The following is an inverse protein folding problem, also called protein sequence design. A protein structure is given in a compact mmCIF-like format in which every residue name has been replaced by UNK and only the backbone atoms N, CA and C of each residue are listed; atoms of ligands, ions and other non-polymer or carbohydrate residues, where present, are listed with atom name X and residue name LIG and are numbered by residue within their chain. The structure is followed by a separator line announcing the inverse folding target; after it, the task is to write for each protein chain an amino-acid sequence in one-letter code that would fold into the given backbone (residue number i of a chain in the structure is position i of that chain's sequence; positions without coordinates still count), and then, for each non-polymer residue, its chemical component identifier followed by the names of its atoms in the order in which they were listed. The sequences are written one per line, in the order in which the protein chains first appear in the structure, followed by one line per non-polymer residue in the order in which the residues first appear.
data_IF_263613885269
#
_entry.id   IF_263613885269
#
_cell.length_a   1.000
_cell.length_b   1.000
_cell.length_c   1.000
_cell.angle_alpha   90.00
_cell.angle_beta   90.00
_cell.angle_gamma   90.00
#
_symmetry.space_group_name_H-M   'P 1'
#
loop_
_entity.id
_entity.type
_entity.pdbx_description
1 polymer ?
#
# COMPACT_ATOMS: atom_id res chain seq x y z
N UNK A 1 28.38 12.55 -11.65
CA UNK A 1 27.67 13.45 -12.35
C UNK A 1 27.13 14.30 -11.85
N UNK A 2 27.40 15.79 -12.20
CA UNK A 2 27.46 17.31 -11.74
C UNK A 2 25.57 17.63 -12.91
N UNK A 3 24.54 17.22 -12.22
CA UNK A 3 23.34 18.37 -13.07
C UNK A 3 22.87 17.76 -14.03
N UNK A 4 21.76 17.30 -13.30
CA UNK A 4 20.13 17.36 -14.08
C UNK A 4 19.31 17.50 -13.90
N UNK A 5 18.63 18.45 -14.57
CA UNK A 5 17.60 19.06 -14.21
C UNK A 5 16.30 18.83 -13.43
N UNK A 6 15.69 19.72 -12.18
CA UNK A 6 14.76 18.36 -11.52
C UNK A 6 13.65 18.87 -12.93
N UNK A 7 12.76 17.35 -12.41
CA UNK A 7 11.42 17.39 -13.52
C UNK A 7 10.83 17.74 -12.95
N UNK A 8 10.09 19.01 -13.97
CA UNK A 8 9.00 20.18 -13.67
C UNK A 8 7.55 19.03 -13.66
N UNK A 9 7.06 19.74 -12.51
CA UNK A 9 5.68 18.32 -12.17
C UNK A 9 4.59 19.46 -11.94
N UNK A 10 3.26 19.25 -12.23
CA UNK A 10 1.90 19.87 -11.86
C UNK A 10 1.20 18.62 -10.91
N UNK A 11 0.84 19.51 -10.02
CA UNK A 11 -0.14 18.89 -9.11
C UNK A 11 -1.74 19.13 -9.07
N UNK A 12 -2.43 17.80 -9.32
CA UNK A 12 -3.54 17.78 -9.76
C UNK A 12 -4.46 17.26 -8.64
N UNK A 13 -4.77 18.26 -7.90
CA UNK A 13 -5.84 18.03 -6.66
C UNK A 13 -5.27 18.73 -5.45
N UNK A 14 -6.25 19.44 -4.84
CA UNK A 14 -6.13 20.24 -3.61
C UNK A 14 -6.61 19.65 -2.47
N UNK A 15 -6.54 18.38 -2.12
CA UNK A 15 -7.34 17.36 -1.50
C UNK A 15 -6.52 16.95 0.12
N UNK A 16 -7.13 16.73 1.06
CA UNK A 16 -6.82 16.54 2.05
C UNK A 16 -5.40 16.00 2.11
N UNK A 17 -5.32 15.16 1.06
CA UNK A 17 -3.92 14.01 1.23
C UNK A 17 -2.82 14.65 0.91
N UNK A 18 -3.05 15.61 -0.02
CA UNK A 18 -1.93 16.45 -0.66
C UNK A 18 -0.99 17.21 0.68
N UNK A 19 -2.10 17.90 1.42
CA UNK A 19 -1.55 18.73 2.10
C UNK A 19 -1.10 17.87 3.16
N UNK A 20 -1.33 16.76 4.07
CA UNK A 20 -0.83 15.60 4.87
C UNK A 20 0.47 14.95 4.48
N UNK A 21 0.24 14.81 2.88
CA UNK A 21 1.49 13.82 2.55
C UNK A 21 1.82 14.27 1.32
N UNK A 22 1.91 14.88 0.75
CA UNK A 22 2.96 15.42 -0.68
C UNK A 22 3.57 16.69 -0.24
N UNK A 23 2.95 17.47 0.26
CA UNK A 23 3.43 18.47 0.46
C UNK A 23 5.28 18.65 1.18
N UNK A 24 5.29 17.91 2.39
CA UNK A 24 6.49 17.55 2.94
C UNK A 24 7.53 17.14 1.99
N UNK A 25 7.25 15.59 1.67
CA UNK A 25 7.95 15.44 0.73
C UNK A 25 8.32 15.94 -0.79
N UNK A 26 7.53 16.55 -1.42
CA UNK A 26 7.76 17.39 -2.49
C UNK A 26 8.91 19.08 -1.86
N UNK A 27 8.21 19.54 -0.58
CA UNK A 27 8.85 20.96 -0.51
C UNK A 27 10.92 19.72 -0.12
N UNK A 28 10.76 18.73 0.16
CA UNK A 28 12.10 17.91 0.67
C UNK A 28 12.83 17.76 -0.61
N UNK A 29 12.48 17.50 -2.00
CA UNK A 29 12.97 16.68 -2.73
C UNK A 29 13.18 17.91 -3.55
N UNK A 30 12.58 19.04 -3.93
CA UNK A 30 12.36 20.24 -4.60
C UNK A 30 13.17 20.49 -6.08
N UNK A 31 14.66 19.76 -5.41
CA UNK A 31 15.85 19.63 -6.34
C UNK A 31 15.66 18.56 -7.37
N UNK A 32 14.88 17.80 -6.94
CA UNK A 32 14.19 16.55 -8.06
C UNK A 32 13.23 16.78 -8.90
N UNK A 33 11.77 17.35 -7.93
CA UNK A 33 10.33 17.52 -8.46
C UNK A 33 10.26 18.91 -8.20
N UNK A 34 10.23 19.39 -9.27
CA UNK A 34 10.20 21.03 -9.37
C UNK A 34 8.87 20.75 -9.40
N UNK A 35 8.02 21.53 -8.89
CA UNK A 35 6.48 21.94 -8.65
C UNK A 35 6.33 23.09 -9.40
N UNK A 36 5.83 23.32 -10.41
CA UNK A 36 5.74 24.27 -11.58
C UNK A 36 4.27 24.76 -11.24
N UNK A 37 3.29 24.02 -11.32
CA UNK A 37 1.40 23.69 -11.51
C UNK A 37 1.20 23.19 -10.49
N UNK A 38 -0.20 24.22 -10.18
CA UNK A 38 -1.28 23.38 -9.28
C UNK A 38 -2.43 23.04 -10.17
N UNK A 39 -3.38 22.36 -9.86
CA UNK A 39 -4.65 22.36 -10.29
C UNK A 39 -5.75 22.12 -9.37
N UNK A 40 -6.71 22.76 -9.39
CA UNK A 40 -8.16 21.64 -8.73
C UNK A 40 -9.04 22.62 -9.39
N UNK A 41 -10.29 21.30 -9.48
CA UNK A 41 -11.61 21.94 -10.05
C UNK A 41 -12.21 23.32 -9.13
N UNK A 42 -11.73 23.43 -7.96
CA UNK A 42 -11.96 24.86 -7.26
C UNK A 42 -10.92 25.34 -7.29
N UNK A 43 -10.94 26.91 -7.53
CA UNK A 43 -10.08 28.10 -7.99
C UNK A 43 -9.68 28.16 -6.50
N UNK A 44 -10.57 28.46 -5.09
CA UNK A 44 -10.57 28.48 -3.92
C UNK A 44 -9.43 27.52 -3.50
N UNK A 45 -9.60 26.31 -3.88
CA UNK A 45 -8.41 25.24 -3.39
C UNK A 45 -7.45 25.37 -3.99
N UNK A 46 -7.15 25.56 -4.98
CA UNK A 46 -5.61 25.28 -5.81
C UNK A 46 -5.07 26.77 -5.26
N UNK A 47 -6.00 28.15 -4.88
CA UNK A 47 -5.18 29.50 -4.60
C UNK A 47 -4.21 29.00 -3.04
N UNK A 48 -5.40 28.09 -2.04
CA UNK A 48 -4.89 27.81 -0.82
C UNK A 48 -3.33 26.96 -1.03
N UNK A 49 -3.44 25.66 -2.09
CA UNK A 49 -2.34 24.93 -2.10
C UNK A 49 -1.12 25.85 -2.58
N UNK A 50 -1.42 26.68 -3.35
CA UNK A 50 -0.66 27.77 -3.82
C UNK A 50 0.31 28.20 -3.00
N UNK A 51 -0.98 28.91 -1.89
CA UNK A 51 -0.28 29.90 -1.16
C UNK A 51 0.76 28.84 0.31
N UNK A 52 -0.07 27.82 -0.08
CA UNK A 52 1.27 26.60 1.11
C UNK A 52 2.36 26.43 0.13
N UNK A 53 2.51 26.12 -1.00
CA UNK A 53 3.68 25.76 -1.97
C UNK A 53 4.46 26.51 -1.89
N UNK A 54 4.42 27.78 -1.74
CA UNK A 54 4.87 29.19 -2.02
C UNK A 54 6.18 29.25 -1.74
N UNK A 55 6.20 28.64 -0.69
CA UNK A 55 7.51 28.90 0.79
C UNK A 55 8.80 28.09 -0.27
N UNK A 56 8.89 26.81 -0.69
CA UNK A 56 9.42 25.83 -1.62
C UNK A 56 9.70 25.53 -3.06
N UNK A 57 8.09 26.42 -3.86
CA UNK A 57 7.76 26.49 -4.70
C UNK A 57 7.52 27.83 -5.29
N UNK A 58 7.93 29.22 -5.29
CA UNK A 58 7.75 29.95 -5.56
C UNK A 58 6.74 30.93 -7.05
N UNK A 59 7.25 29.86 -8.07
CA UNK A 59 6.83 29.59 -9.37
C UNK A 59 5.78 29.04 -9.71
N UNK A 60 5.12 28.59 -8.59
CA UNK A 60 3.89 27.19 -8.77
C UNK A 60 2.63 28.01 -9.39
N UNK A 61 2.48 27.82 -10.81
CA UNK A 61 0.81 28.33 -11.11
C UNK A 61 -0.05 27.85 -11.26
N UNK A 62 -1.05 28.57 -10.19
CA UNK A 62 -2.77 27.88 -9.97
C UNK A 62 -3.44 28.24 -11.62
N UNK A 63 -3.73 26.71 -11.36
CA UNK A 63 -4.97 26.76 -12.40
C UNK A 63 -6.74 26.11 -12.04
N UNK A 64 -7.51 26.03 -12.54
CA UNK A 64 -8.48 26.01 -12.39
C UNK A 64 -9.45 25.43 -13.25
N UNK A 65 -10.67 24.56 -13.20
CA UNK A 65 -11.78 24.27 -13.96
C UNK A 65 -11.23 23.42 -15.02
N UNK A 66 -12.12 23.45 -15.84
CA UNK A 66 -11.40 22.79 -16.81
C UNK A 66 -10.63 23.05 -18.15
N UNK A 67 -10.73 24.31 -18.34
CA UNK A 67 -10.22 25.21 -19.18
C UNK A 67 -8.53 25.54 -18.68
N UNK A 68 -8.79 25.69 -17.64
CA UNK A 68 -7.32 25.81 -16.52
C UNK A 68 -6.80 24.19 -16.51
N UNK A 69 -7.35 23.18 -16.51
CA UNK A 69 -6.47 21.70 -17.12
C UNK A 69 -6.29 21.94 -18.70
N UNK A 70 -7.12 21.93 -19.59
CA UNK A 70 -6.40 22.17 -20.78
C UNK A 70 -4.91 23.07 -21.00
N UNK A 71 -5.12 24.41 -20.12
CA UNK A 71 -4.08 25.28 -20.37
C UNK A 71 -2.80 24.45 -19.34
N UNK A 72 -2.67 24.04 -18.28
CA UNK A 72 -1.63 23.32 -17.86
C UNK A 72 -1.10 22.22 -18.84
N UNK A 73 -1.93 21.03 -19.29
CA UNK A 73 -1.74 20.40 -19.99
C UNK A 73 -0.72 20.68 -21.24
N UNK A 74 -0.93 21.69 -21.98
CA UNK A 74 -0.08 22.42 -22.75
C UNK A 74 0.47 22.92 -22.78
N UNK A 75 1.16 23.13 -21.35
CA UNK A 75 2.66 24.05 -20.88
C UNK A 75 3.74 23.30 -21.42
N UNK A 76 4.58 23.95 -21.86
CA UNK A 76 5.98 22.90 -21.63
C UNK A 76 6.72 23.02 -20.17
N UNK A 77 6.33 23.86 -19.52
CA UNK A 77 6.83 24.09 -17.99
C UNK A 77 6.30 23.04 -17.01
N UNK A 78 5.75 22.00 -17.50
CA UNK A 78 5.08 20.82 -16.90
C UNK A 78 5.52 19.17 -17.74
N UNK A 79 6.62 18.96 -17.14
CA UNK A 79 7.43 17.32 -17.93
C UNK A 79 5.68 16.15 -17.22
N UNK A 80 5.61 16.21 -16.27
CA UNK A 80 5.26 15.13 -15.79
C UNK A 80 3.82 15.98 -14.46
N UNK A 81 2.35 14.82 -14.92
CA UNK A 81 1.46 15.24 -13.76
C UNK A 81 1.63 14.49 -12.53
N UNK A 82 1.07 14.95 -11.62
CA UNK A 82 0.93 13.71 -9.97
C UNK A 82 -0.86 13.99 -9.88
N UNK A 83 -1.43 13.15 -9.80
CA UNK A 83 -3.07 13.18 -9.93
C UNK A 83 -3.38 12.52 -9.01
N UNK A 84 -3.46 13.37 -7.88
CA UNK A 84 -4.29 13.07 -6.26
C UNK A 84 -5.90 13.03 -6.18
N UNK A 85 -6.38 12.77 -6.64
CA UNK A 85 -7.91 12.99 -7.11
C UNK A 85 -8.62 11.99 -6.50
N UNK A 86 -9.95 11.74 -6.28
CA UNK A 86 -10.74 10.66 -6.23
C UNK A 86 -10.94 9.86 -7.54
N UNK A 87 -10.83 8.50 -7.15
CA UNK A 87 -10.61 7.48 -8.62
C UNK A 87 -11.74 7.73 -9.30
N UNK A 88 -12.93 8.04 -9.05
CA UNK A 88 -14.12 8.22 -10.01
C UNK A 88 -13.59 9.30 -10.95
N UNK A 89 -12.79 10.37 -10.91
CA UNK A 89 -12.79 11.15 -11.75
C UNK A 89 -11.36 11.48 -12.00
N UNK A 90 -10.38 10.60 -11.64
CA UNK A 90 -9.18 10.74 -12.02
C UNK A 90 -8.81 10.01 -13.30
N UNK A 91 -9.71 8.93 -14.22
CA UNK A 91 -9.52 8.36 -15.11
C UNK A 91 -9.59 9.54 -16.34
N UNK A 92 -10.61 10.52 -16.74
CA UNK A 92 -10.43 10.81 -17.46
C UNK A 92 -9.12 12.34 -17.28
N UNK A 93 -8.73 12.39 -16.29
CA UNK A 93 -7.62 13.32 -15.92
C UNK A 93 -6.27 13.14 -16.17
N UNK A 94 -6.12 11.31 -15.98
CA UNK A 94 -4.57 10.66 -16.51
C UNK A 94 -5.15 10.33 -17.90
N UNK A 95 -6.06 10.33 -18.59
CA UNK A 95 -6.12 10.01 -20.26
C UNK A 95 -5.73 11.07 -20.82
N UNK A 96 -6.55 12.63 -19.77
CA UNK A 96 -5.67 13.58 -20.88
C UNK A 96 -4.48 14.25 -20.66
N UNK A 97 -3.89 13.71 -19.77
CA UNK A 97 -2.10 13.96 -19.32
C UNK A 97 -1.53 12.97 -20.11
N UNK A 98 -1.77 12.07 -19.99
CA UNK A 98 -1.62 11.20 -21.10
C UNK A 98 -1.20 11.20 -22.61
N UNK A 99 -2.30 11.82 -23.14
CA UNK A 99 -2.94 12.22 -24.51
C UNK A 99 -1.92 13.61 -24.82
N UNK A 100 -1.44 14.36 -23.88
CA UNK A 100 -0.64 15.56 -23.88
C UNK A 100 0.55 15.22 -23.72
N UNK A 101 0.80 13.89 -24.08
CA UNK A 101 2.55 13.73 -23.61
C UNK A 101 3.04 13.90 -22.32
N UNK A 102 2.60 14.17 -21.33
CA UNK A 102 2.89 14.23 -19.97
C UNK A 102 2.66 12.67 -19.08
N UNK A 103 4.18 12.22 -18.34
CA UNK A 103 4.06 11.35 -17.36
C UNK A 103 3.39 11.70 -16.43
N UNK A 104 2.59 10.52 -15.97
CA UNK A 104 1.50 10.40 -14.72
C UNK A 104 1.91 9.83 -13.61
N UNK A 105 1.83 9.86 -12.20
CA UNK A 105 1.71 9.22 -11.55
C UNK A 105 0.19 9.57 -10.55
N UNK A 106 -0.71 8.80 -10.63
CA UNK A 106 -1.71 8.57 -10.52
C UNK A 106 -2.30 8.05 -9.25
N UNK A 107 -2.86 8.42 -8.32
CA UNK A 107 -2.83 7.79 -7.07
C UNK A 107 -4.00 6.50 -7.18
N UNK A 108 -3.73 5.22 -5.88
CA UNK A 108 -4.44 4.50 -6.05
C UNK A 108 -6.28 5.03 -5.42
N UNK A 109 -6.62 3.45 -5.49
CA UNK A 109 -7.08 2.87 -6.66
C UNK A 109 -7.01 2.99 -8.18
N UNK A 110 -6.40 2.35 -8.96
CA UNK A 110 -5.70 2.46 -10.43
C UNK A 110 -7.47 3.29 -11.03
N UNK A 111 -8.46 2.36 -10.73
CA UNK A 111 -10.11 3.17 -11.33
C UNK A 111 -10.79 2.65 -10.10
N UNK A 112 -12.16 3.05 -10.27
CA UNK A 112 -13.11 2.48 -9.48
C UNK A 112 -13.88 1.59 -9.44
N UNK A 113 -13.78 0.96 -10.73
CA UNK A 113 -13.85 -0.65 -10.66
C UNK A 113 -13.12 -1.45 -12.04
N UNK A 114 -12.71 -2.78 -11.96
CA UNK A 114 -12.31 -3.34 -12.36
C UNK A 114 -11.90 -3.22 -13.84
N UNK A 115 -13.31 -3.31 -14.18
CA UNK A 115 -13.77 -2.71 -16.01
C UNK A 115 -13.00 -1.69 -15.91
N UNK A 116 -13.48 -0.37 -15.24
CA UNK A 116 -12.42 1.03 -15.78
C UNK A 116 -11.36 0.75 -15.81
N UNK A 117 -10.61 0.01 -14.92
CA UNK A 117 -9.45 0.13 -14.68
C UNK A 117 -8.60 -0.64 -16.01
N UNK A 118 -8.64 -1.80 -16.53
CA UNK A 118 -8.81 -2.36 -18.02
C UNK A 118 -8.96 -1.56 -19.07
N UNK A 119 -9.90 -1.08 -19.06
CA UNK A 119 -10.03 0.51 -20.21
C UNK A 119 -8.94 1.05 -20.62
N UNK A 120 -8.25 1.67 -19.04
CA UNK A 120 -7.49 2.64 -18.90
C UNK A 120 -6.32 2.20 -19.08
N UNK A 121 -5.71 0.62 -18.76
CA UNK A 121 -4.95 -0.19 -19.36
C UNK A 121 -4.71 0.03 -20.90
N UNK A 122 -5.72 -0.22 -21.42
CA UNK A 122 -5.97 -0.49 -22.47
C UNK A 122 -5.36 0.45 -23.52
N UNK A 123 -6.11 1.31 -23.08
CA UNK A 123 -6.09 2.98 -23.61
C UNK A 123 -4.77 3.44 -23.76
N UNK A 124 -3.62 3.64 -22.28
CA UNK A 124 -2.38 3.76 -22.34
C UNK A 124 -1.45 2.42 -23.42
N UNK A 125 -1.85 1.55 -23.03
CA UNK A 125 -1.34 0.43 -24.16
C UNK A 125 -1.58 1.13 -26.22
N UNK A 126 -2.17 1.72 -26.39
CA UNK A 126 -2.81 2.00 -27.70
C UNK A 126 -2.14 3.54 -27.93
N UNK A 127 -1.25 4.20 -26.53
CA UNK A 127 -0.33 5.17 -26.98
C UNK A 127 0.43 5.29 -28.14
N UNK A 128 0.49 6.21 -29.23
CA UNK A 128 2.21 5.63 -29.76
C UNK A 128 3.10 6.17 -29.39
N UNK A 129 4.15 4.76 -29.77
CA UNK A 129 5.29 4.74 -29.02
C UNK A 129 6.57 5.73 -29.48
N UNK A 130 7.48 6.35 -28.79
CA UNK A 130 7.49 6.17 -27.14
C UNK A 130 5.96 7.18 -26.30
N UNK A 131 5.73 5.78 -25.44
CA UNK A 131 4.84 6.58 -24.54
C UNK A 131 4.91 7.21 -23.49
N UNK A 132 4.22 8.09 -22.92
CA UNK A 132 4.46 8.65 -21.49
C UNK A 132 4.25 7.02 -20.89
N UNK A 133 5.06 7.53 -19.50
CA UNK A 133 5.38 6.77 -18.28
C UNK A 133 3.71 6.62 -17.65
N UNK A 134 3.04 5.33 -17.69
CA UNK A 134 2.16 6.04 -16.12
C UNK A 134 2.46 4.89 -15.38
N UNK A 135 2.36 5.67 -14.13
CA UNK A 135 2.42 4.43 -12.53
C UNK A 135 1.55 4.76 -11.48
N UNK A 136 1.03 4.36 -11.14
CA UNK A 136 -0.29 4.11 -9.61
C UNK A 136 0.69 4.46 -8.30
N UNK A 137 0.31 5.21 -7.93
CA UNK A 137 0.89 5.27 -6.04
C UNK A 137 0.25 4.57 -5.19
N UNK A 138 1.09 3.02 -5.20
CA UNK A 138 0.46 2.51 -4.13
C UNK A 138 1.21 2.48 -3.27
N UNK A 139 1.49 3.28 -1.56
CA UNK A 139 2.38 3.52 -0.56
C UNK A 139 2.82 2.54 -0.08
N UNK A 140 1.90 1.69 0.52
CA UNK A 140 2.46 0.25 1.05
C UNK A 140 3.32 -0.73 0.57
N UNK A 141 3.80 -0.37 -0.79
CA UNK A 141 4.85 -1.32 -1.64
C UNK A 141 6.04 -0.16 -1.13
N UNK A 142 5.90 0.68 -0.64
CA UNK A 142 7.18 1.39 -0.25
C UNK A 142 7.32 1.87 1.41
N UNK A 143 6.06 1.54 2.15
CA UNK A 143 6.16 1.64 3.45
C UNK A 143 7.48 0.29 3.99
N UNK A 144 8.63 1.17 4.53
CA UNK A 144 9.83 0.12 5.16
C UNK A 144 9.69 -0.85 6.39
N UNK A 145 8.55 -0.86 6.94
CA UNK A 145 8.43 -1.94 7.90
C UNK A 145 7.82 -2.97 6.83
N UNK A 146 6.77 -2.70 6.09
CA UNK A 146 6.70 -4.02 5.42
C UNK A 146 7.76 -4.00 3.95
N UNK A 147 8.51 -3.32 3.33
CA UNK A 147 9.65 -3.98 3.09
C UNK A 147 10.23 -4.56 4.08
N UNK A 148 10.82 -4.42 4.91
CA UNK A 148 11.85 -5.29 5.69
C UNK A 148 11.05 -6.75 5.90
N UNK A 149 9.54 -6.87 6.35
CA UNK A 149 9.08 -7.98 6.82
C UNK A 149 9.06 -8.83 4.77
N UNK A 150 8.62 -8.19 3.66
CA UNK A 150 9.08 -8.64 3.10
C UNK A 150 10.59 -9.22 2.83
N UNK A 151 11.86 -8.89 2.83
CA UNK A 151 13.33 -8.73 3.13
C UNK A 151 13.39 -10.04 3.73
N UNK A 152 13.18 -9.77 5.09
CA UNK A 152 13.07 -10.99 6.06
C UNK A 152 12.41 -12.65 5.23
N UNK A 153 11.59 -12.51 4.40
CA UNK A 153 10.57 -13.68 3.84
C UNK A 153 11.76 -14.28 2.65
N UNK A 154 11.98 -13.24 1.84
CA UNK A 154 12.78 -13.27 0.77
C UNK A 154 14.32 -13.69 1.16
N UNK A 155 14.85 -13.54 2.33
CA UNK A 155 16.16 -14.04 2.86
C UNK A 155 15.75 -15.16 2.88
N UNK A 156 14.74 -16.19 3.32
CA UNK A 156 14.53 -17.59 4.08
C UNK A 156 15.00 -17.13 5.58
N UNK A 157 14.62 -15.86 5.84
CA UNK A 157 15.29 -16.16 7.41
C UNK A 157 14.15 -16.95 8.36
N UNK A 158 12.55 -17.00 7.86
CA UNK A 158 11.32 -17.83 8.59
C UNK A 158 11.71 -19.09 8.17
N UNK A 159 12.02 -19.93 7.53
CA UNK A 159 12.16 -20.70 6.79
C UNK A 159 10.92 -20.71 5.71
N UNK A 160 9.94 -22.32 5.21
CA UNK A 160 9.59 -21.83 3.85
C UNK A 160 8.30 -21.42 4.96
N UNK A 161 7.57 -20.56 4.34
CA UNK A 161 6.92 -19.67 4.59
C UNK A 161 5.22 -20.69 4.90
N UNK A 162 4.58 -20.97 5.75
CA UNK A 162 3.18 -21.73 6.04
C UNK A 162 1.89 -20.86 5.67
N UNK A 163 2.16 -19.99 6.35
CA UNK A 163 1.17 -18.93 6.69
C UNK A 163 1.02 -17.29 6.02
N UNK A 164 0.80 -17.22 5.60
CA UNK A 164 0.26 -15.49 5.48
C UNK A 164 -0.96 -14.96 5.99
N UNK A 165 -1.16 -13.71 6.54
CA UNK A 165 -2.00 -13.17 7.56
C UNK A 165 -2.27 -11.90 7.33
N UNK A 166 -3.53 -11.31 6.91
CA UNK A 166 -3.88 -9.38 6.84
C UNK A 166 -4.76 -9.70 7.38
N UNK A 167 -4.61 -8.80 8.36
CA UNK A 167 -5.83 -8.31 9.40
C UNK A 167 -5.75 -6.94 9.61
N UNK A 168 -7.18 -6.29 9.11
CA UNK A 168 -7.53 -4.88 9.11
C UNK A 168 -8.30 -4.36 10.04
N UNK A 169 -8.10 -3.80 10.62
CA UNK A 169 -9.45 -2.55 11.87
C UNK A 169 -8.85 -1.57 11.65
N UNK A 170 -10.08 -1.08 11.13
CA UNK A 170 -10.15 0.50 10.65
C UNK A 170 -11.06 0.95 11.47
N UNK A 171 -10.80 2.25 12.11
CA UNK A 171 -11.83 2.91 13.30
C UNK A 171 -12.36 4.27 12.21
N UNK A 172 -13.21 3.73 11.73
CA UNK A 172 -14.22 4.95 10.95
C UNK A 172 -15.56 5.19 11.60
N UNK A 173 -15.40 6.51 12.20
CA UNK A 173 -17.09 6.68 12.01
C UNK A 173 -16.96 8.43 12.11
N UNK A 174 -18.58 8.67 12.19
CA UNK A 174 -18.62 10.05 11.87
C UNK A 174 -17.89 11.12 12.38
N UNK A 175 -17.72 12.39 11.51
CA UNK A 175 -16.81 13.53 12.09
C UNK A 175 -15.21 13.11 12.01
N UNK A 176 -15.01 12.26 11.55
CA UNK A 176 -13.55 11.77 11.16
C UNK A 176 -13.56 12.44 9.37
N UNK A 177 -12.34 12.52 9.34
CA UNK A 177 -12.00 13.74 8.22
C UNK A 177 -11.83 12.63 7.01
N UNK A 178 -11.33 11.57 6.84
CA UNK A 178 -11.72 10.54 5.48
C UNK A 178 -13.25 10.28 5.87
N UNK A 179 -14.09 9.78 7.04
CA UNK A 179 -15.47 9.22 6.84
C UNK A 179 -16.02 10.68 6.09
N UNK A 180 -16.08 11.65 6.37
CA UNK A 180 -16.65 13.05 5.72
C UNK A 180 -16.87 13.26 4.31
N UNK A 181 -15.86 12.61 3.69
CA UNK A 181 -15.61 12.72 2.06
C UNK A 181 -16.42 12.22 1.59
N UNK A 182 -17.74 12.42 1.07
CA UNK A 182 -18.88 11.53 0.32
C UNK A 182 -18.46 10.75 -0.88
N UNK A 183 -17.65 11.13 -1.49
CA UNK A 183 -17.39 9.66 -2.34
C UNK A 183 -16.84 8.98 -2.23
N UNK A 184 -16.25 8.68 -0.80
CA UNK A 184 -15.95 7.46 -0.24
C UNK A 184 -16.75 6.56 0.10
N UNK A 185 -18.02 7.19 0.49
CA UNK A 185 -19.24 6.27 0.91
C UNK A 185 -20.38 6.01 -0.09
N UNK A 186 -20.36 6.53 -1.39
CA UNK A 186 -21.11 6.10 -2.16
C UNK A 186 -20.20 4.59 -2.80
N UNK A 187 -21.05 3.54 -2.62
CA UNK A 187 -20.87 2.34 -3.35
C UNK A 187 -21.43 2.31 -4.39
N UNK A 188 -21.97 3.24 -4.76
CA UNK A 188 -22.67 3.08 -6.43
C UNK A 188 -21.59 3.35 -7.49
N UNK A 189 -20.99 4.57 -6.73
CA UNK A 189 -19.26 5.10 -7.48
C UNK A 189 -17.99 4.11 -7.56
N UNK A 190 -18.13 3.30 -6.70
CA UNK A 190 -16.71 2.77 -5.70
C UNK A 190 -17.34 1.23 -4.85
N UNK A 191 -17.76 0.59 -5.83
CA UNK A 191 -18.56 -0.62 -4.84
C UNK A 191 -17.46 -1.16 -3.86
N UNK A 192 -18.25 -1.52 -2.97
CA UNK A 192 -17.13 -1.66 -1.31
C UNK A 192 -17.26 -0.88 -0.82
N UNK A 193 -17.09 0.46 -0.94
CA UNK A 193 -16.65 1.69 -0.59
C UNK A 193 -15.31 1.69 -0.20
N UNK A 194 -15.27 1.88 1.45
CA UNK A 194 -13.90 1.54 2.01
C UNK A 194 -13.36 0.41 2.25
N UNK A 195 -13.96 -0.53 2.08
CA UNK A 195 -13.33 -1.94 1.69
C UNK A 195 -12.52 -1.92 0.64
N UNK A 196 -13.12 -0.87 -0.41
CA UNK A 196 -12.26 -0.79 -1.90
C UNK A 196 -10.78 -0.38 -1.79
N UNK A 197 -11.55 1.06 -1.26
CA UNK A 197 -10.65 2.09 -1.34
C UNK A 197 -9.47 1.85 -0.20
N UNK A 198 -9.39 1.44 1.05
CA UNK A 198 -8.41 0.79 1.61
C UNK A 198 -8.06 -0.59 1.08
N UNK A 199 -8.49 -1.65 0.71
CA UNK A 199 -8.48 -2.78 0.68
C UNK A 199 -7.37 -2.94 -0.71
N UNK A 200 -6.98 -2.28 -1.74
CA UNK A 200 -6.04 -2.06 -2.21
C UNK A 200 -4.49 -1.96 -1.54
N UNK A 201 -4.40 -1.50 -0.90
CA UNK A 201 -3.42 -1.06 0.27
C UNK A 201 -2.95 -2.31 0.74
N UNK A 202 -3.90 -2.94 1.29
CA UNK A 202 -4.07 -4.03 1.90
C UNK A 202 -3.79 -5.78 1.25
N UNK A 203 -4.34 -5.38 0.06
CA UNK A 203 -4.17 -6.81 -0.91
C UNK A 203 -2.84 -6.30 -1.48
N UNK A 204 -1.96 -4.83 -1.65
CA UNK A 204 -0.86 -4.88 -2.39
C UNK A 204 0.47 -5.45 -1.46
N UNK A 205 0.03 -5.07 -0.27
CA UNK A 205 1.01 -5.55 0.93
C UNK A 205 1.41 -7.20 0.99
N UNK A 206 -0.01 -8.09 0.55
CA UNK A 206 -0.48 -9.57 0.82
C UNK A 206 0.22 -9.49 -0.24
N UNK A 207 -0.24 -9.57 -1.29
CA UNK A 207 0.92 -9.84 -2.96
C UNK A 207 2.28 -9.71 -2.95
N UNK A 208 2.25 -8.80 -2.02
CA UNK A 208 4.41 -8.61 -1.97
C UNK A 208 4.60 -9.35 -1.12
N UNK A 209 4.48 -9.89 -0.28
CA UNK A 209 4.73 -10.69 0.78
C UNK A 209 4.64 -12.12 0.29
N UNK A 210 3.46 -12.64 -0.42
CA UNK A 210 3.19 -13.60 -1.55
C UNK A 210 4.22 -14.05 -2.70
N UNK A 211 4.40 -12.77 -3.56
CA UNK A 211 5.98 -13.18 -4.35
C UNK A 211 6.90 -13.32 -3.24
N UNK A 212 7.49 -12.65 -2.58
CA UNK A 212 8.91 -13.06 -1.47
C UNK A 212 8.29 -14.12 -1.11
N UNK A 213 7.29 -14.70 -0.75
CA UNK A 213 7.68 -16.53 -0.34
C UNK A 213 7.58 -17.20 -1.48
N UNK A 214 7.61 -16.95 -2.89
CA UNK A 214 7.36 -17.62 -3.81
C UNK A 214 6.25 -18.15 -4.14
N UNK A 215 5.39 -17.42 -3.80
CA UNK A 215 3.65 -18.29 -3.94
C UNK A 215 3.26 -17.98 -5.06
N UNK A 216 3.85 -16.93 -6.46
CA UNK A 216 3.17 -16.52 -7.05
C UNK A 216 1.90 -15.34 -7.30
N UNK A 217 1.40 -15.05 -8.12
CA UNK A 217 0.33 -14.42 -8.43
C UNK A 217 -1.25 -15.11 -7.82
N UNK A 218 -2.09 -14.26 -7.25
CA UNK A 218 -3.46 -14.72 -7.00
C UNK A 218 -4.13 -14.76 -8.15
N UNK A 219 -4.65 -15.99 -7.56
CA UNK A 219 -5.73 -16.98 -8.92
C UNK A 219 -7.28 -17.09 -8.47
N UNK A 220 -7.19 -16.93 -6.83
CA UNK A 220 -8.77 -17.38 -6.65
C UNK A 220 -8.99 -16.35 -5.03
N UNK A 221 -10.02 -15.71 -5.02
CA UNK A 221 -10.78 -15.26 -3.80
C UNK A 221 -12.01 -16.02 -3.56
N UNK A 222 -12.24 -16.23 -2.42
CA UNK A 222 -13.29 -16.31 -1.27
C UNK A 222 -13.32 -15.70 -0.31
N UNK A 223 -14.82 -14.98 0.06
CA UNK A 223 -15.20 -14.42 1.27
C UNK A 223 -16.56 -14.29 1.64
N UNK A 224 -16.92 -13.90 3.21
CA UNK A 224 -17.67 -13.68 3.45
C UNK A 224 -17.90 -12.05 3.83
N UNK A 225 -18.92 -11.62 3.62
CA UNK A 225 -19.06 -9.85 3.92
C UNK A 225 -20.66 -9.86 4.70
N UNK A 226 -20.26 -8.64 5.67
CA UNK A 226 -21.53 -8.28 6.43
C UNK A 226 -21.42 -6.60 6.56
N UNK A 227 -22.56 -6.16 7.06
CA UNK A 227 -22.95 -4.88 7.71
C UNK A 227 -22.88 -5.22 9.22
N UNK A 228 -22.40 -4.56 10.12
CA UNK A 228 -22.79 -4.42 11.58
C UNK A 228 -22.85 -3.45 12.09
N UNK A 229 -22.51 -2.15 11.30
CA UNK A 229 -22.34 -0.64 12.01
C UNK A 229 -23.53 0.21 10.79
N UNK A 230 -24.40 1.24 12.60
CA UNK A 230 -25.47 1.33 11.05
C UNK A 230 -25.10 3.18 10.79
N UNK A 231 -24.16 3.31 11.01
CA UNK A 231 -23.65 4.92 10.70
C UNK A 231 -22.66 3.94 9.39
N UNK A 232 -22.20 2.90 9.33
CA UNK A 232 -21.30 3.27 8.06
C UNK A 232 -21.81 2.39 6.37
N UNK A 233 -20.77 2.82 4.97
CA UNK A 233 -21.49 2.36 4.07
C UNK A 233 -21.38 0.58 3.89
N UNK A 234 -22.29 0.07 4.26
CA UNK A 234 -22.29 -1.51 3.77
C UNK A 234 -21.62 -2.27 2.33
N UNK A 235 -20.70 -3.26 2.19
CA UNK A 235 -20.49 -4.16 4.02
C UNK A 235 -19.32 -3.07 4.60
N UNK A 236 -19.15 -3.49 5.75
CA UNK A 236 -18.20 -3.46 6.53
C UNK A 236 -16.95 -3.73 6.88
N UNK A 237 -17.58 -5.10 6.83
CA UNK A 237 -16.78 -6.30 7.86
C UNK A 237 -16.90 -6.97 6.70
N UNK A 238 -15.35 -7.61 6.04
CA UNK A 238 -15.07 -8.60 4.95
C UNK A 238 -13.90 -10.00 5.51
N UNK A 239 -14.19 -10.63 5.58
CA UNK A 239 -13.34 -12.01 5.79
C UNK A 239 -13.31 -13.24 4.47
N UNK A 240 -12.10 -13.29 4.74
CA UNK A 240 -11.92 -14.44 3.51
C UNK A 240 -10.08 -15.00 3.59
N UNK A 241 -10.23 -15.75 1.84
CA UNK A 241 -9.22 -16.49 1.70
C UNK A 241 -8.44 -16.30 0.39
N UNK A 242 -7.32 -15.95 0.15
CA UNK A 242 -6.62 -16.22 -1.30
C UNK A 242 -6.02 -17.01 -1.51
N UNK A 243 -6.13 -17.86 -2.54
CA UNK A 243 -4.99 -18.61 -3.40
C UNK A 243 -4.50 -18.18 -4.74
N UNK A 244 -3.35 -18.41 -4.23
CA UNK A 244 -2.05 -18.34 -5.06
C UNK A 244 -1.85 -19.49 -6.15
N UNK A 245 -0.58 -19.22 -7.30
CA UNK A 245 -0.35 -19.88 -8.16
C UNK A 245 0.39 -21.25 -8.05
N UNK A 246 1.34 -21.22 -6.52
CA UNK A 246 1.74 -21.93 -6.16
C UNK A 246 0.67 -23.21 -5.60
N UNK A 247 -0.53 -23.24 -5.23
CA UNK A 247 -1.81 -23.16 -4.38
C UNK A 247 -1.80 -22.99 -2.87
N UNK A 248 -0.73 -22.34 -2.50
CA UNK A 248 -1.01 -21.94 -1.07
C UNK A 248 -2.24 -20.52 -0.84
N UNK A 249 -2.20 -20.70 0.53
CA UNK A 249 -3.72 -19.53 0.58
C UNK A 249 -3.14 -19.06 1.69
N UNK A 250 -3.75 -17.35 1.46
CA UNK A 250 -3.44 -16.68 2.60
C UNK A 250 -4.80 -16.00 3.18
N UNK A 251 -5.33 -15.78 4.68
CA UNK A 251 -6.02 -15.61 5.17
C UNK A 251 -6.33 -13.41 5.15
N UNK A 252 -7.47 -13.00 4.60
CA UNK A 252 -7.76 -11.78 4.63
C UNK A 252 -8.72 -11.85 5.05
N UNK A 253 -8.68 -10.62 6.38
CA UNK A 253 -9.83 -10.14 7.23
C UNK A 253 -9.73 -8.44 7.10
N UNK A 254 -10.59 -7.73 7.06
CA UNK A 254 -11.20 -6.02 6.60
C UNK A 254 -12.10 -5.88 7.81
N UNK A 255 -12.36 -4.79 8.32
CA UNK A 255 -13.60 -3.88 8.89
C UNK A 255 -13.04 -2.38 9.55
N UNK A 256 -14.22 -1.75 8.69
CA UNK A 256 -13.79 -0.61 8.89
C UNK A 256 -14.86 -0.17 10.62
N UNK A 257 -15.94 -0.76 10.99
CA UNK A 257 -15.84 -0.50 12.24
C UNK A 257 -15.79 -0.61 13.21
N UNK A 258 -14.37 -0.86 13.46
CA UNK A 258 -12.98 -1.25 14.81
C UNK A 258 -13.58 0.17 15.59
N UNK A 259 -13.66 -0.52 16.97
CA UNK A 259 -12.87 0.64 17.96
C UNK A 259 -12.13 1.11 17.87
N UNK A 260 -10.68 0.68 16.86
CA UNK A 260 -9.40 1.29 17.00
C UNK A 260 -8.73 0.36 16.21
N UNK A 261 -8.23 1.84 15.38
CA UNK A 261 -7.29 0.88 14.40
C UNK A 261 -5.77 0.39 15.09
N UNK A 262 -5.89 -0.97 13.77
CA UNK A 262 -5.06 -2.11 13.90
C UNK A 262 -4.52 -2.20 12.71
N UNK A 263 -3.00 -2.30 11.71
CA UNK A 263 -3.25 -3.16 11.02
C UNK A 263 -2.04 -4.13 10.82
N UNK A 264 -2.42 -5.26 10.58
CA UNK A 264 -1.09 -6.46 10.57
C UNK A 264 -0.78 -7.05 9.58
N UNK A 265 -0.08 -7.46 8.73
CA UNK A 265 0.69 -8.24 8.23
C UNK A 265 1.41 -9.74 8.62
N UNK A 266 1.43 -10.75 9.17
CA UNK A 266 1.94 -11.83 9.72
C UNK A 266 2.31 -12.60 8.59
N UNK A 267 3.68 -13.44 8.79
CA UNK A 267 4.21 -14.47 8.13
C UNK A 267 4.54 -15.65 9.10
N UNK A 268 3.79 -16.46 8.83
CA UNK A 268 5.02 -17.86 9.90
C UNK A 268 5.04 -18.76 9.03
N UNK A 269 6.73 -19.21 9.30
CA UNK A 269 7.15 -19.76 8.39
C UNK A 269 8.10 -20.98 9.52
N UNK A 270 8.75 -22.06 9.00
CA UNK A 270 9.36 -23.26 9.75
C UNK A 270 10.12 -22.61 10.89
N UNK A 271 11.00 -21.99 10.52
CA UNK A 271 11.94 -21.21 11.65
C UNK A 271 11.42 -20.38 12.45
N UNK A 272 10.19 -19.77 12.61
CA UNK A 272 9.84 -18.61 13.13
C UNK A 272 8.58 -17.64 12.24
N UNK A 273 8.24 -16.32 13.01
CA UNK A 273 7.65 -15.47 12.62
C UNK A 273 7.91 -14.21 12.34
N UNK A 274 7.27 -13.29 11.60
CA UNK A 274 7.09 -11.98 11.90
C UNK A 274 6.30 -11.25 11.50
N UNK A 275 5.99 -10.31 11.54
CA UNK A 275 4.71 -9.70 11.49
C UNK A 275 4.85 -7.68 11.38
N UNK A 276 4.24 -7.32 10.29
CA UNK A 276 4.21 -5.61 10.26
C UNK A 276 3.57 -5.08 10.68
N UNK A 277 3.03 -4.27 12.05
CA UNK A 277 2.04 -3.67 12.64
C UNK A 277 1.79 -2.18 12.75
N UNK A 278 1.14 -1.81 12.66
CA UNK A 278 0.12 -0.39 12.33
C UNK A 278 -0.75 0.13 13.39
N UNK A 279 -0.76 0.94 14.24
CA UNK A 279 -1.97 0.61 15.63
C UNK A 279 -1.73 -0.28 16.82
N UNK A 280 -3.18 -0.38 17.37
CA UNK A 280 -3.18 -1.36 18.51
C UNK A 280 -2.30 -0.52 19.73
N UNK A 281 -2.33 0.65 19.79
CA UNK A 281 -1.26 0.95 20.71
C UNK A 281 0.65 1.44 20.87
N UNK A 282 1.26 0.69 19.37
CA UNK A 282 2.50 1.34 19.13
C UNK A 282 2.39 2.93 19.21
N UNK A 283 3.72 3.41 19.01
CA UNK A 283 3.71 4.62 19.26
C UNK A 283 3.08 5.65 17.66
N UNK A 284 2.62 6.68 18.39
CA UNK A 284 1.77 7.96 17.69
C UNK A 284 2.47 7.69 15.96
N UNK A 285 1.58 7.33 14.74
CA UNK A 285 2.08 7.56 13.23
C UNK A 285 1.55 6.63 12.13
N UNK A 286 2.23 6.57 11.51
CA UNK A 286 1.04 5.84 10.18
C UNK A 286 2.49 4.77 9.81
N UNK A 287 3.15 4.86 10.47
CA UNK A 287 4.74 3.48 10.42
C UNK A 287 4.33 2.73 10.79
N UNK A 288 4.66 1.67 10.28
CA UNK A 288 4.75 0.24 10.75
C UNK A 288 5.83 -0.28 11.82
N UNK A 289 5.82 -1.10 12.75
CA UNK A 289 6.68 -1.51 13.36
C UNK A 289 6.65 -2.88 13.01
N UNK A 290 7.97 -3.15 12.52
CA UNK A 290 8.41 -5.17 12.81
C UNK A 290 8.51 -5.43 13.94
N UNK A 291 7.91 -6.78 14.19
CA UNK A 291 7.95 -7.96 15.26
C UNK A 291 8.63 -9.09 14.94
N UNK A 292 9.71 -9.63 15.40
CA UNK A 292 9.83 -10.71 14.67
C UNK A 292 10.68 -11.98 16.17
N UNK A 293 9.76 -13.54 15.88
CA UNK A 293 10.15 -14.50 16.61
C UNK A 293 10.97 -15.21 15.98
N UNK A 294 11.84 -15.66 16.10
CA UNK A 294 12.55 -16.60 15.60
C UNK A 294 13.01 -17.56 16.62
N UNK A 295 12.96 -18.84 15.62
CA UNK A 295 13.30 -20.37 16.89
C UNK A 295 14.42 -20.41 17.36
N UNK A 296 14.14 -20.19 19.11
CA UNK A 296 15.05 -20.37 20.04
C UNK A 296 15.30 -18.91 20.90
N UNK A 297 14.34 -18.05 20.10
CA UNK A 297 14.38 -16.82 20.87
C UNK A 297 13.14 -16.91 21.96
N UNK A 298 13.39 -16.06 23.08
CA UNK A 298 12.41 -16.04 23.99
C UNK A 298 11.70 -15.24 23.75
N UNK A 299 12.15 -14.18 23.39
CA UNK A 299 11.29 -12.70 23.10
C UNK A 299 11.38 -12.20 21.75
N UNK A 300 10.21 -11.37 21.67
CA UNK A 300 10.41 -11.10 19.75
C UNK A 300 11.38 -9.79 19.31
N UNK A 301 11.73 -9.62 18.63
CA UNK A 301 12.97 -8.57 18.38
C UNK A 301 11.97 -7.06 17.71
N UNK A 302 11.77 -5.80 18.17
CA UNK A 302 11.04 -5.17 17.34
C UNK A 302 11.94 -3.78 16.96
N UNK A 303 11.68 -3.33 15.92
CA UNK A 303 12.35 -2.49 14.93
C UNK A 303 10.92 -0.98 14.77
N UNK A 304 10.96 0.06 15.07
CA UNK A 304 10.33 0.79 14.39
C UNK A 304 10.98 1.43 12.60
N UNK A 305 10.02 1.78 12.40
CA UNK A 305 9.89 2.41 10.99
C UNK A 305 9.35 4.04 11.14
N UNK A 306 9.68 4.91 10.16
CA UNK A 306 9.47 6.37 10.44
C UNK A 306 8.74 6.91 8.67
N UNK A 307 8.80 5.95 7.71
CA UNK A 307 8.48 6.42 6.08
C UNK A 307 7.16 6.43 6.25
N UNK A 308 6.17 7.02 5.50
CA UNK A 308 4.81 7.02 4.90
C UNK A 308 4.64 6.38 3.83
N UNK A 309 6.29 5.72 3.20
CA UNK A 309 6.12 5.19 1.17
C UNK A 309 6.55 6.12 0.16
N UNK A 310 5.52 7.08 0.54
CA UNK A 310 4.87 8.47 -0.47
C UNK A 310 6.19 9.46 -1.04
N UNK A 311 7.48 9.68 -0.14
CA UNK A 311 8.90 10.35 -0.65
C UNK A 311 9.30 9.29 -1.37
N UNK A 312 9.15 8.28 -1.57
CA UNK A 312 9.93 6.84 -1.78
C UNK A 312 8.54 7.02 -3.78
N UNK A 313 7.87 6.64 -3.18
CA UNK A 313 6.75 6.23 -4.62
C UNK A 313 7.47 8.22 -5.54
N UNK A 314 7.55 8.83 -5.62
CA UNK A 314 7.73 10.37 -5.90
C UNK A 314 9.27 10.08 -6.46
N UNK A 315 10.00 9.66 -5.51
CA UNK A 315 11.52 9.25 -6.35
C UNK A 315 11.42 8.37 -7.11
N UNK A 316 10.87 7.16 -7.09
CA UNK A 316 10.78 6.31 -7.85
C UNK A 316 10.10 6.70 -9.32
N UNK A 317 9.13 7.72 -8.92
CA UNK A 317 8.59 7.58 -10.53
C UNK A 317 9.49 8.77 -10.96
N UNK A 318 9.83 10.03 -10.25
CA UNK A 318 11.48 10.74 -10.84
C UNK A 318 11.98 9.83 -11.44
N UNK A 319 12.77 8.96 -11.12
CA UNK A 319 13.93 8.33 -11.83
C UNK A 319 13.35 7.59 -12.55
N UNK A 320 12.17 6.76 -13.08
CA UNK A 320 11.46 6.08 -14.31
C UNK A 320 11.42 7.54 -15.08
N UNK A 321 10.46 8.62 -14.79
CA UNK A 321 10.14 9.41 -15.39
C UNK A 321 11.65 9.84 -16.53
N UNK A 322 12.48 10.15 -15.57
CA UNK A 322 13.72 10.75 -16.13
C UNK A 322 14.24 9.71 -17.50
N UNK A 323 14.21 8.13 -17.11
CA UNK A 323 14.60 7.70 -17.73
C UNK A 323 14.33 7.30 -19.42
N UNK A 324 12.32 7.64 -19.15
CA UNK A 324 11.70 7.42 -20.69
C UNK A 324 12.33 8.44 -21.45
N UNK A 325 13.23 7.98 -22.66
CA UNK A 325 14.46 8.33 -23.81
C UNK A 325 15.16 8.50 -23.57
N UNK A 326 15.88 7.42 -22.58
CA UNK A 326 17.81 7.24 -22.59
C UNK A 326 17.87 5.61 -23.19
N UNK A 327 17.75 5.98 -24.73
CA UNK A 327 17.71 4.73 -25.36
C UNK A 327 16.96 3.60 -25.83
N UNK A 328 18.02 2.42 -26.44
CA UNK A 328 16.99 0.91 -26.49
C UNK A 328 17.41 -0.07 -25.45
N UNK A 329 15.95 -0.18 -24.90
CA UNK A 329 15.71 -0.39 -23.31
C UNK A 329 15.09 0.24 -22.29
N UNK A 330 14.11 1.18 -23.03
CA UNK A 330 12.99 1.72 -22.16
C UNK A 330 12.86 0.78 -21.07
N UNK A 331 12.65 1.08 -19.59
CA UNK A 331 11.98 0.63 -18.85
C UNK A 331 10.21 0.68 -18.69
N UNK A 332 9.96 -0.79 -19.40
CA UNK A 332 8.46 -0.70 -19.66
C UNK A 332 7.56 -0.94 -18.64
N UNK A 333 6.83 -0.10 -17.80
CA UNK A 333 5.28 -0.22 -16.75
C UNK A 333 4.72 -1.45 -17.23
N UNK A 334 4.76 -1.34 -18.61
CA UNK A 334 3.80 -2.72 -19.04
C UNK A 334 4.40 -3.94 -19.52
N UNK A 335 4.52 -4.76 -18.39
CA UNK A 335 5.13 -5.98 -18.26
C UNK A 335 6.13 -6.65 -19.73
N UNK A 336 7.02 -7.30 -19.60
CA UNK A 336 8.16 -7.98 -20.78
C UNK A 336 7.30 -8.93 -20.91
N UNK A 337 6.96 -9.48 -22.04
CA UNK A 337 6.74 -11.15 -22.55
C UNK A 337 6.86 -12.23 -21.22
N UNK A 338 7.89 -12.15 -20.54
CA UNK A 338 8.16 -13.07 -19.87
C UNK A 338 7.67 -13.81 -18.75
N UNK A 339 6.61 -12.65 -17.70
CA UNK A 339 5.44 -12.89 -16.85
C UNK A 339 4.68 -13.46 -17.38
N UNK A 340 4.44 -13.58 -19.06
CA UNK A 340 2.78 -14.49 -19.41
C UNK A 340 3.13 -16.24 -19.25
N UNK A 341 4.44 -16.57 -18.86
CA UNK A 341 4.79 -18.39 -18.77
C UNK A 341 5.30 -18.97 -17.45
N UNK A 342 3.72 -19.33 -17.21
CA UNK A 342 3.44 -20.58 -16.23
C UNK A 342 2.52 -20.39 -15.86
N UNK A 343 1.33 -20.74 -16.88
CA UNK A 343 -0.17 -21.34 -15.59
C UNK A 343 0.13 -22.33 -15.30
N UNK A 344 0.21 -22.95 -14.37
CA UNK A 344 -0.22 -24.61 -14.19
C UNK A 344 -0.96 -24.09 -12.57
N UNK A 345 -2.54 -24.04 -12.54
CA UNK A 345 -2.95 -24.42 -12.07
C UNK A 345 -3.38 -25.81 -11.29
N UNK A 346 -2.56 -25.82 -9.93
CA UNK A 346 -2.87 -26.94 -9.81
C UNK A 346 -4.26 -27.23 -8.61
N UNK A 347 -4.93 -28.09 -8.18
CA UNK A 347 -6.12 -28.58 -7.92
C UNK A 347 -6.34 -28.50 -6.80
N UNK A 348 -5.21 -27.79 -6.16
CA UNK A 348 -5.03 -27.82 -4.40
C UNK A 348 -4.40 -28.91 -3.83
N UNK A 349 -4.13 -29.88 -4.94
CA UNK A 349 -3.64 -30.71 -4.32
C UNK A 349 -1.81 -30.81 -4.48
N UNK A 350 -1.20 -31.36 -2.82
CA UNK A 350 0.09 -30.75 -2.29
C UNK A 350 1.01 -31.44 -3.00
N UNK A 351 1.80 -31.33 -3.94
CA UNK A 351 2.50 -31.67 -4.62
C UNK A 351 4.07 -32.63 -3.89
N UNK A 352 4.19 -31.98 -2.95
CA UNK A 352 5.13 -33.01 -1.67
C UNK A 352 4.71 -33.85 -0.78
N UNK A 353 3.06 -33.72 -0.07
CA UNK A 353 2.10 -34.82 0.47
C UNK A 353 1.97 -35.89 -0.54
N UNK A 354 1.90 -35.39 -1.76
CA UNK A 354 1.67 -36.32 -3.26
C UNK A 354 2.64 -37.41 -3.76
N UNK A 355 3.79 -36.63 -3.93
CA UNK A 355 5.28 -37.60 -4.14
C UNK A 355 5.63 -38.56 -3.29
N UNK A 356 5.20 -38.20 -1.64
CA UNK A 356 5.51 -38.90 -0.57
C UNK A 356 4.21 -40.33 -0.36
N UNK A 357 3.10 -39.85 -1.01
CA UNK A 357 2.21 -41.04 -1.12
C UNK A 357 2.49 -42.15 -2.30
N UNK A 358 2.92 -41.38 -3.50
CA UNK A 358 3.31 -42.30 -3.96
C UNK A 358 4.60 -43.11 -4.43
N UNK A 359 4.77 -42.90 -3.11
CA UNK A 359 6.45 -43.22 -2.41
C UNK A 359 6.41 -44.80 -1.72
N UNK A 360 5.19 -44.82 -1.25
CA UNK A 360 5.16 -45.82 -0.24
C UNK A 360 4.01 -46.69 -0.36
N UNK A 361 3.22 -46.74 -1.70
CA UNK A 361 2.62 -48.18 -1.82
C UNK A 361 2.83 -49.30 -2.63
N UNK A 362 3.43 -50.24 -2.06
CA UNK A 362 4.06 -51.01 -2.44
C UNK A 362 4.37 -52.01 -0.95
N UNK A 363 3.17 -53.06 -1.27
CA UNK A 363 4.10 -54.43 -0.92
C UNK A 363 3.05 -54.77 1.17
N UNK A 364 2.18 -55.63 1.38
CA UNK A 364 1.19 -55.70 2.93
C UNK A 364 0.10 -55.33 3.00
N UNK A 365 -1.32 -55.67 2.64
CA UNK A 365 -1.29 -57.13 2.57
C UNK A 365 -1.55 -58.16 4.08
N UNK A 366 -2.91 -57.24 4.75
CA UNK A 366 -3.62 -57.95 5.71
C UNK A 366 -3.40 -57.62 7.00
N UNK A 367 -4.04 -57.34 8.16
CA UNK A 367 -5.37 -57.71 8.91
C UNK A 367 -5.64 -56.76 9.51
N UNK A 368 -6.97 -57.30 10.15
CA UNK A 368 -7.96 -56.59 11.06
C UNK A 368 -7.62 -56.48 12.51
N UNK A 369 -7.49 -55.81 13.31
CA UNK A 369 -8.07 -55.79 14.76
C UNK A 369 -8.35 -54.66 15.00
N UNK A 370 -9.87 -54.66 15.68
CA UNK A 370 -11.03 -53.72 16.40
C UNK A 370 -10.37 -53.69 18.09
N UNK A 371 -10.01 -52.42 18.52
CA UNK A 371 -10.42 -51.96 20.26
C UNK A 371 -10.90 -51.15 20.10
N UNK A 372 -12.33 -50.48 20.65
CA UNK A 372 -12.74 -49.32 20.97
C UNK A 372 -12.66 -48.99 22.70
N UNK A 373 -12.66 -48.14 23.39
CA UNK A 373 -13.41 -47.67 24.45
C UNK A 373 -11.87 -47.57 25.59
N UNK A 374 -12.19 -46.56 26.11
CA UNK A 374 -12.92 -45.36 26.87
C UNK A 374 -11.75 -44.64 27.68
N UNK A 375 -12.58 -43.13 28.93
CA UNK A 375 -11.88 -41.99 29.05
C UNK A 375 -11.62 -42.28 31.00
N UNK A 376 -10.98 -40.88 31.12
CA UNK A 376 -10.35 -41.06 32.39
C UNK A 376 -10.83 -39.76 32.81
N UNK A 377 -11.33 -39.73 33.93
CA UNK A 377 -11.62 -38.15 34.84
C UNK A 377 -11.17 -37.17 35.44
N UNK A 378 -11.47 -36.00 35.67
CA UNK A 378 -11.47 -34.97 36.76
C UNK A 378 -10.94 -35.55 38.18
N UNK A 379 -10.17 -34.92 39.40
CA UNK A 379 -10.41 -33.29 39.88
C UNK A 379 -9.41 -34.14 41.35
N UNK A 380 -9.31 -32.78 42.38
CA UNK A 380 -8.89 -31.65 42.18
C UNK A 380 -8.46 -30.94 43.50
N UNK A 381 -8.79 -29.35 43.10
CA UNK A 381 -8.41 -28.35 44.31
C UNK A 381 -7.57 -28.43 45.52
N UNK A 382 -6.74 -27.23 46.08
CA UNK A 382 -7.24 -26.43 46.87
C UNK A 382 -6.79 -24.97 46.92
N UNK A 383 -7.28 -23.86 47.13
CA UNK A 383 -7.47 -22.87 48.26
C UNK A 383 -5.98 -22.62 48.51
N UNK A 384 -5.92 -20.91 49.07
CA UNK A 384 -6.71 -20.17 49.97
C UNK A 384 -5.94 -18.72 49.89
N UNK A 385 -6.82 -17.37 49.41
CA UNK A 385 -7.30 -16.67 49.99
C UNK A 385 -6.54 -15.40 50.32
N UNK A 386 -6.93 -14.33 50.28
CA UNK A 386 -6.32 -12.72 51.11
C UNK A 386 -5.75 -12.02 50.90
N UNK A 387 -6.12 -10.78 50.28
CA UNK A 387 -7.17 -9.50 50.52
C UNK A 387 -6.14 -8.36 50.38
N UNK A 388 -7.64 -7.39 50.15
CA UNK A 388 -7.31 -5.97 50.63
C UNK A 388 -6.17 -5.31 49.54
N UNK A 389 -6.12 -3.90 49.74
CA UNK A 389 -7.12 -2.59 49.19
C UNK A 389 -6.47 -1.43 48.92
N UNK A 390 -6.78 -0.37 48.38
CA UNK A 390 -6.57 0.41 47.79
C UNK A 390 -5.82 1.65 48.15
N UNK A 391 -4.79 2.44 47.82
CA UNK A 391 -4.75 4.12 48.21
C UNK A 391 -3.75 4.27 46.85
N UNK A 392 -3.95 5.57 46.81
CA UNK A 392 -3.23 6.36 45.62
C UNK A 392 -1.80 6.93 46.45
N UNK A 393 -1.01 7.79 45.73
CA UNK A 393 -0.23 8.81 45.57
C UNK A 393 0.36 9.69 44.26
N UNK A 394 -0.26 10.99 44.74
CA UNK A 394 0.19 12.08 43.59
C UNK A 394 1.72 12.32 44.27
N UNK A 395 2.18 12.92 43.03
CA UNK A 395 3.12 14.15 43.37
C UNK A 395 3.92 14.53 41.98
N UNK A 396 4.12 14.96 41.37
CA UNK A 396 5.31 15.57 40.63
C UNK A 396 5.10 17.04 40.27
N UNK A 397 6.32 17.84 40.68
CA UNK A 397 6.06 19.05 40.62
C UNK A 397 7.36 19.91 39.33
N UNK A 398 6.13 20.96 39.38
CA UNK A 398 6.85 21.98 37.90
C UNK A 398 7.84 22.35 38.14
N UNK A 399 9.19 22.56 37.53
CA UNK A 399 9.99 23.69 37.22
C UNK A 399 10.22 24.10 35.66
N UNK A 400 10.12 25.38 35.39
CA UNK A 400 10.26 26.34 34.13
C UNK A 400 11.76 27.05 34.59
N UNK A 401 12.06 27.21 33.65
CA UNK A 401 13.52 28.44 33.38
C UNK A 401 13.46 28.62 31.56
N UNK A 402 13.50 30.09 31.91
CA UNK A 402 13.43 31.25 30.73
C UNK A 402 14.55 31.50 30.96
N UNK A 403 15.17 32.06 29.65
CA UNK A 403 16.82 32.81 29.38
C UNK A 403 16.32 33.07 28.32
N UNK A 404 16.56 34.03 28.05
CA UNK A 404 16.67 35.51 26.40
C UNK A 404 17.60 35.37 26.12
N UNK A 405 17.81 36.05 24.94
CA UNK A 405 18.11 37.42 24.31
C UNK A 405 19.98 37.12 23.24
N UNK A 406 19.62 37.51 22.37
CA UNK A 406 21.14 37.83 21.43
C UNK A 406 20.46 37.84 19.91
N UNK A 407 20.02 39.46 19.16
CA UNK A 407 21.05 39.77 18.07
C UNK A 407 21.67 39.41 17.09
N UNK A 408 21.99 39.13 16.18
CA UNK A 408 23.74 39.77 14.97
C UNK A 408 23.37 38.85 14.05
N UNK A 409 22.93 40.31 13.21
CA UNK A 409 23.20 39.68 11.60
C UNK A 409 24.62 39.29 11.15
N UNK A 410 24.58 37.98 10.06
CA UNK A 410 25.47 38.23 8.93
C UNK A 410 24.95 38.09 7.97
N UNK A 411 25.15 38.44 6.83
CA UNK A 411 24.81 38.43 5.11
C UNK A 411 25.90 36.78 4.99
N UNK A 412 24.48 35.62 4.46
CA UNK A 412 25.19 34.52 4.12
C UNK A 412 25.58 33.97 2.64
N UNK A 413 27.18 33.60 2.70
CA UNK A 413 27.31 33.31 0.74
C UNK A 413 26.31 32.03 0.44
N UNK A 414 26.34 31.90 -0.66
CA UNK A 414 25.61 30.96 -1.19
C UNK A 414 25.92 29.69 -0.38
N UNK A 415 24.79 28.74 0.04
CA UNK A 415 25.26 28.04 1.19
C UNK A 415 25.21 26.11 0.14
N UNK A 416 26.13 25.97 0.59
CA UNK A 416 26.29 24.27 0.30
C UNK A 416 25.16 23.67 0.67
N UNK A 417 24.63 22.33 -0.10
CA UNK A 417 23.73 22.09 -0.11
C UNK A 417 23.17 20.97 1.39
N UNK A 418 22.27 21.34 1.92
CA UNK A 418 22.00 20.50 3.01
C UNK A 418 22.64 19.11 3.00
N UNK A 419 22.48 18.35 3.93
CA UNK A 419 22.74 16.59 4.24
C UNK A 419 21.43 16.30 3.90
N UNK A 420 20.14 16.68 3.93
CA UNK A 420 19.43 16.07 3.41
C UNK A 420 19.17 16.31 1.61
N UNK A 421 19.53 17.37 1.10
CA UNK A 421 19.46 17.05 0.18
C UNK A 421 21.02 16.81 -0.91
N UNK A 422 22.06 16.38 -0.12
CA UNK A 422 23.05 15.41 -0.75
C UNK A 422 22.61 14.24 -0.08
N UNK A 423 21.68 13.88 0.77
CA UNK A 423 21.00 12.90 0.49
C UNK A 423 19.71 12.23 -0.68
N UNK A 424 18.91 13.31 -0.34
CA UNK A 424 18.26 12.90 -2.27
C UNK A 424 18.65 13.03 -3.43
N UNK A 425 20.25 13.77 -3.42
CA UNK A 425 20.84 13.73 -4.82
C UNK A 425 21.70 12.52 -4.90
N UNK A 426 21.75 11.81 -4.01
CA UNK A 426 22.80 10.83 -3.86
C UNK A 426 21.71 9.72 -4.60
N UNK A 427 20.53 9.25 -4.00
CA UNK A 427 19.33 8.35 -4.12
C UNK A 427 18.59 8.59 -5.58
N UNK A 428 19.18 10.00 -6.45
CA UNK A 428 19.08 9.93 -7.78
C UNK A 428 20.09 9.36 -8.99
N UNK A 429 21.10 9.07 -8.20
CA UNK A 429 22.42 8.78 -9.06
C UNK A 429 22.28 7.16 -9.30
N UNK A 430 21.04 6.45 -8.58
CA UNK A 430 20.42 4.86 -8.75
C UNK A 430 19.69 5.15 -10.29
N UNK A 431 19.96 4.65 -11.51
CA UNK A 431 19.44 3.86 -12.14
C UNK A 431 18.32 3.36 -11.29
N UNK A 432 16.78 3.65 -12.61
CA UNK A 432 15.43 2.59 -11.91
C UNK A 432 15.78 1.72 -11.82
N UNK A 433 15.36 0.66 -10.68
CA UNK A 433 15.57 -0.69 -10.72
C UNK A 433 14.15 -1.47 -11.21
N UNK A 434 14.63 -2.42 -11.58
CA UNK A 434 12.83 -3.33 -11.99
C UNK A 434 12.16 -2.97 -11.01
N UNK A 435 12.50 -3.36 -9.28
CA UNK A 435 11.90 -3.18 -8.33
C UNK A 435 10.98 -1.59 -8.10
N UNK A 436 11.89 -0.39 -8.62
CA UNK A 436 11.03 0.72 -8.73
C UNK A 436 9.97 0.61 -9.59
N UNK A 437 10.02 0.01 -10.99
CA UNK A 437 9.17 -0.23 -11.60
C UNK A 437 8.01 -0.65 -11.18
N UNK A 438 8.07 -1.85 -10.35
CA UNK A 438 6.97 -2.64 -9.62
C UNK A 438 6.56 -1.88 -8.41
N UNK A 439 7.02 -1.28 -7.85
CA UNK A 439 6.53 -0.76 -6.92
C UNK A 439 5.64 0.46 -7.31
N UNK A 440 5.15 0.89 -8.09
CA UNK A 440 4.22 2.07 -8.99
C UNK A 440 3.55 1.42 -10.01
N UNK A 441 4.01 0.30 -10.02
CA UNK A 441 3.15 -0.51 -11.49
C UNK A 441 1.81 -0.01 -11.56
N UNK A 442 0.98 0.42 -12.47
CA UNK A 442 0.17 0.57 -13.13
C UNK A 442 -0.75 -0.23 -13.53
N UNK A 443 0.05 -1.86 -13.70
CA UNK A 443 -0.61 -3.14 -13.80
C UNK A 443 -1.03 -3.86 -12.52
N UNK A 444 0.20 -3.65 -11.49
CA UNK A 444 0.03 -4.08 -10.45
C UNK A 444 -1.04 -3.15 -9.18
N UNK A 445 -0.92 -2.26 -9.69
CA UNK A 445 -2.53 -1.66 -9.18
C UNK A 445 -3.68 -2.06 -9.43
N UNK A 446 -4.26 -2.78 -10.86
CA UNK A 446 -5.28 -3.21 -11.45
C UNK A 446 -5.17 -4.76 -10.77
N UNK A 447 -4.32 -5.18 -10.65
CA UNK A 447 -4.16 -6.71 -10.06
C UNK A 447 -4.27 -6.48 -8.83
N UNK A 448 -4.12 -5.34 -7.94
CA UNK A 448 -4.46 -5.43 -6.48
C UNK A 448 -6.60 -4.64 -6.35
N UNK A 449 -6.55 -3.88 -7.24
CA UNK A 449 -8.19 -3.76 -7.79
C UNK A 449 -8.60 -5.48 -8.11
N UNK A 450 -8.43 -5.78 -8.86
CA UNK A 450 -9.04 -7.54 -9.51
C UNK A 450 -9.21 -8.21 -7.74
N UNK A 451 -7.82 -8.39 -6.92
CA UNK A 451 -8.26 -9.28 -5.80
C UNK A 451 -9.22 -8.49 -4.90
N UNK A 452 -9.46 -7.08 -4.83
CA UNK A 452 -10.33 -6.76 -3.63
C UNK A 452 -11.80 -6.88 -4.36
N UNK A 453 -12.00 -7.02 -6.01
CA UNK A 453 -13.13 -6.97 -6.47
C UNK A 453 -13.82 -8.41 -6.59
N UNK A 454 -12.56 -9.35 -6.17
CA UNK A 454 -13.48 -10.69 -6.21
C UNK A 454 -13.32 -11.22 -4.93
N UNK A 455 -12.64 -11.06 -4.01
CA UNK A 455 -13.25 -11.07 -2.81
C UNK A 455 -14.67 -10.64 -2.17
N UNK A 456 -14.89 -9.21 -2.86
CA UNK A 456 -16.20 -8.37 -2.68
C UNK A 456 -17.75 -9.08 -3.33
N UNK A 457 -17.24 -9.45 -4.77
CA UNK A 457 -17.94 -10.46 -5.58
C UNK A 457 -18.09 -11.87 -5.02
N UNK A 458 -17.16 -11.97 -4.50
CA UNK A 458 -17.60 -14.22 -3.98
C UNK A 458 -18.56 -13.98 -2.62
N UNK A 459 -18.27 -12.68 -2.10
CA UNK A 459 -19.05 -12.16 -0.91
C UNK A 459 -20.71 -11.85 -0.97
N UNK A 460 -20.72 -11.36 -2.32
CA UNK A 460 -21.94 -10.83 -2.53
C UNK A 460 -22.94 -12.36 -3.01
N UNK A 461 -22.33 -12.82 -4.23
CA UNK A 461 -23.28 -13.93 -4.72
C UNK A 461 -23.56 -15.66 -4.13
N UNK A 462 -23.44 -15.27 -2.81
CA UNK A 462 -23.74 -16.17 -1.67
C UNK A 462 -25.31 -16.00 -1.33
N UNK A 463 -26.11 -16.99 -1.96
CA UNK A 463 -27.13 -17.54 -1.55
C UNK A 463 -26.60 -19.05 -0.93
N UNK A 464 -27.12 -19.53 0.28
CA UNK A 464 -26.59 -20.62 0.90
C UNK A 464 -25.00 -21.24 1.13
N UNK A 465 -24.36 -21.09 -0.30
CA UNK A 465 -22.90 -21.18 -0.50
C UNK A 465 -21.99 -20.24 -1.25
N UNK A 466 -21.23 -20.04 -0.43
CA UNK A 466 -19.88 -18.82 -0.67
C UNK A 466 -19.46 -19.17 -2.14
N UNK A 467 -19.34 -18.52 -3.34
CA UNK A 467 -18.94 -18.87 -4.42
C UNK A 467 -17.44 -18.06 -4.86
N UNK A 468 -16.63 -19.30 -5.23
CA UNK A 468 -15.12 -18.90 -5.13
C UNK A 468 -15.41 -17.96 -6.47
N UNK A 469 -14.75 -16.78 -6.45
CA UNK A 469 -14.10 -16.19 -7.34
C UNK A 469 -12.83 -16.11 -8.24
N UNK A 470 -12.81 -16.35 -9.28
CA UNK A 470 -11.34 -16.59 -10.09
C UNK A 470 -10.76 -15.29 -10.74
N UNK A 471 -9.60 -14.98 -10.64
CA UNK A 471 -9.14 -14.07 -10.70
C UNK A 471 -8.26 -13.69 -11.73
#
# INVERSE_FOLDING_TARGET
MAGRSPLKVALLGAGGFVKDAYLSPLAANSGTLLLTAAWSRSERSVTELVQAVHRFSPSCKAYHGDEGLQELLRSADVDACLVVLPPQVQRAVVQAALRAGKHVLSEKPVAPTLAQAEQLLAFHRSLPQPAPIWAVAENYRCMEGLLRLRDTIAAGTLGAVARLDMATDLALHPGAKYFDSQWRRDSETLPGAYLTEGGVHFVAALRMMAGAAGWGQATAAVACARGISDNLPHPDVLQGLVWFESGAAASYSMTTAAGSMHVALRAVGTRGEASAERGGGTAKGRAFRLVQLLGGQATPTQMESSSTGVEEELLCFARLARAAGTGPGGVSLTLTAREAGAAAATDGSDPERDAARAGTAGSGGGDAAEVAAEPAAAQPADKAQHGGEAAAAQGSTAAQVEGAGGEGGRRRRPGSPSVTERAGQARLQEMPSEEDAWRISSLEAARDLALVAALLESATKGGEKTAVAQL
#
